data_IF_975631985998
#
_entry.id   IF_975631985998
#
_cell.length_a   1.000
_cell.length_b   1.000
_cell.length_c   1.000
_cell.angle_alpha   90.00
_cell.angle_beta   90.00
_cell.angle_gamma   90.00
#
_symmetry.space_group_name_H-M   'P 1'
#
loop_
_entity.id
_entity.type
_entity.pdbx_description
1 polymer ?
#
# COMPACT_ATOMS: atom_id res chain seq x y z
N UNK A 1 -7.47 15.58 51.15
CA UNK A 1 -8.42 14.73 50.12
C UNK A 1 -8.04 15.15 48.81
N UNK A 2 -7.56 16.57 48.72
CA UNK A 2 -7.36 16.47 47.06
C UNK A 2 -6.33 15.72 46.05
N UNK A 3 -4.95 14.95 46.67
CA UNK A 3 -3.94 14.32 46.57
C UNK A 3 -4.37 13.44 45.46
N UNK A 4 -5.46 12.39 46.41
CA UNK A 4 -5.45 10.84 45.67
C UNK A 4 -6.73 10.56 44.69
N UNK A 5 -7.08 12.25 44.39
CA UNK A 5 -7.48 12.20 43.08
C UNK A 5 -6.62 12.54 41.92
N UNK A 6 -5.65 12.76 42.02
CA UNK A 6 -4.71 13.52 40.81
C UNK A 6 -4.00 12.09 40.25
N UNK A 7 -3.72 10.85 41.29
CA UNK A 7 -3.45 9.86 40.99
C UNK A 7 -3.88 8.82 40.20
N UNK A 8 -5.22 8.96 40.34
CA UNK A 8 -6.13 7.97 39.62
C UNK A 8 -6.31 8.61 37.82
N UNK A 9 -6.35 10.22 37.99
CA UNK A 9 -6.36 11.09 36.72
C UNK A 9 -5.04 10.46 35.61
N UNK A 10 -3.97 10.26 36.38
CA UNK A 10 -2.66 10.38 36.27
C UNK A 10 -2.35 9.01 35.53
N UNK A 11 -2.77 7.72 35.89
CA UNK A 11 -2.75 6.61 35.57
C UNK A 11 -4.06 6.39 34.19
N UNK A 12 -5.06 6.44 34.43
CA UNK A 12 -5.70 7.02 32.94
C UNK A 12 -5.17 7.19 32.19
N UNK A 13 -4.72 8.65 32.12
CA UNK A 13 -4.10 9.25 31.15
C UNK A 13 -3.07 8.55 30.17
N UNK A 14 -1.80 7.78 31.28
CA UNK A 14 -0.66 7.59 30.76
C UNK A 14 -1.11 5.87 30.17
N UNK A 15 -2.40 4.97 30.50
CA UNK A 15 -2.79 4.00 30.04
C UNK A 15 -3.64 4.42 28.43
N UNK A 16 -4.02 5.69 28.26
CA UNK A 16 -4.75 5.99 27.17
C UNK A 16 -3.31 6.39 26.49
N UNK A 17 -2.21 7.26 26.57
CA UNK A 17 -1.20 7.59 25.86
C UNK A 17 -0.37 6.38 25.57
N UNK A 18 -0.21 5.38 26.02
CA UNK A 18 0.66 3.95 25.89
C UNK A 18 -0.38 3.25 25.14
N UNK A 19 -1.47 3.42 25.21
CA UNK A 19 -2.90 2.57 24.18
C UNK A 19 -2.32 3.45 22.96
N UNK A 20 -2.57 4.78 22.40
CA UNK A 20 -2.22 5.59 21.42
C UNK A 20 -1.24 5.18 20.83
N UNK A 21 0.15 5.67 21.85
CA UNK A 21 1.42 5.06 21.07
C UNK A 21 1.37 3.65 20.85
N UNK A 22 1.05 2.32 21.29
CA UNK A 22 0.93 1.04 20.75
C UNK A 22 0.31 1.27 19.69
N UNK A 23 -1.02 1.86 19.39
CA UNK A 23 -1.66 1.46 18.38
C UNK A 23 -0.80 2.26 17.27
N UNK A 24 -0.73 3.63 17.42
CA UNK A 24 0.57 4.53 16.21
C UNK A 24 1.68 3.39 15.99
N UNK A 25 2.27 2.47 16.35
CA UNK A 25 3.30 1.91 16.19
C UNK A 25 3.29 1.02 15.47
N UNK A 26 2.02 0.15 15.72
CA UNK A 26 1.00 -0.80 14.92
C UNK A 26 1.17 -0.71 13.52
N UNK A 27 0.46 0.81 13.31
CA UNK A 27 0.09 1.76 11.80
C UNK A 27 1.89 1.90 11.35
N UNK A 28 2.56 2.41 11.90
CA UNK A 28 3.95 2.72 11.62
C UNK A 28 4.70 1.77 11.48
N UNK A 29 4.61 -0.04 12.06
CA UNK A 29 5.52 -0.61 12.30
C UNK A 29 6.61 -0.14 13.24
N UNK A 30 6.61 0.30 13.81
CA UNK A 30 7.45 1.17 15.45
C UNK A 30 8.23 2.21 14.78
N UNK A 31 8.04 2.86 13.55
CA UNK A 31 8.56 4.00 13.08
C UNK A 31 7.74 4.95 13.97
N UNK A 32 8.76 6.39 14.71
CA UNK A 32 7.74 7.63 15.26
C UNK A 32 6.91 8.34 14.30
N UNK A 33 5.60 8.59 14.40
CA UNK A 33 5.12 9.43 13.53
C UNK A 33 6.51 10.88 12.69
N UNK A 34 7.10 11.19 14.07
CA UNK A 34 7.62 12.57 14.07
C UNK A 34 8.73 11.91 12.74
N UNK A 35 9.68 10.90 12.66
CA UNK A 35 10.43 10.45 12.14
C UNK A 35 9.80 10.36 10.12
N UNK A 36 8.63 9.91 10.80
CA UNK A 36 8.11 9.73 9.11
C UNK A 36 7.93 11.04 8.71
N UNK A 37 7.40 11.95 9.20
CA UNK A 37 6.94 13.59 8.88
C UNK A 37 8.32 14.35 8.38
N UNK A 38 9.33 13.73 9.39
CA UNK A 38 10.78 14.04 8.62
C UNK A 38 11.11 13.96 7.72
N UNK A 39 11.03 12.58 7.34
CA UNK A 39 11.22 12.00 6.01
C UNK A 39 10.64 12.52 4.58
N UNK A 40 9.08 12.39 5.15
CA UNK A 40 8.51 13.25 3.79
C UNK A 40 8.85 14.52 3.48
N UNK A 41 9.09 15.41 4.61
CA UNK A 41 9.55 16.55 4.40
C UNK A 41 10.95 17.01 3.67
N UNK A 42 11.71 15.84 4.19
CA UNK A 42 13.11 15.72 3.63
C UNK A 42 12.96 15.62 2.07
N UNK A 43 12.05 14.83 2.14
CA UNK A 43 12.23 13.91 0.68
C UNK A 43 11.25 15.31 -0.37
N UNK A 44 10.01 15.86 0.29
CA UNK A 44 9.21 16.60 -0.69
C UNK A 44 10.52 17.89 -0.99
N UNK A 45 10.87 18.45 0.10
CA UNK A 45 11.45 19.78 -0.38
C UNK A 45 12.47 19.22 -1.45
N UNK A 46 13.17 18.12 -1.45
CA UNK A 46 14.15 17.48 -2.66
C UNK A 46 13.67 17.12 -3.78
N UNK A 47 12.64 16.25 -3.95
CA UNK A 47 11.72 16.70 -5.38
C UNK A 47 11.19 17.56 -5.76
N UNK A 48 11.03 18.67 -5.01
CA UNK A 48 10.22 20.31 -5.18
C UNK A 48 11.79 20.74 -6.16
N UNK A 49 12.92 20.75 -5.38
CA UNK A 49 13.48 21.37 -6.00
C UNK A 49 14.66 20.37 -7.24
N UNK A 50 13.88 19.04 -7.37
CA UNK A 50 14.60 18.62 -8.51
C UNK A 50 13.84 18.29 -9.74
N UNK A 51 13.90 19.10 -10.55
CA UNK A 51 13.14 19.26 -12.34
C UNK A 51 13.16 18.39 -12.89
N UNK A 52 14.56 17.15 -13.06
CA UNK A 52 14.61 16.58 -13.92
C UNK A 52 13.90 15.47 -13.20
N UNK A 53 14.06 14.42 -11.65
CA UNK A 53 13.44 13.49 -11.22
C UNK A 53 12.24 13.48 -11.56
N UNK A 54 11.17 14.99 -11.40
CA UNK A 54 9.93 15.46 -11.93
C UNK A 54 9.51 14.69 -13.46
N UNK A 55 10.25 15.35 -14.15
CA UNK A 55 10.13 15.29 -15.71
C UNK A 55 10.52 13.84 -15.88
N UNK A 56 11.48 13.01 -15.21
CA UNK A 56 11.69 11.30 -15.50
C UNK A 56 10.58 10.36 -14.87
N UNK A 57 9.91 10.84 -13.94
CA UNK A 57 8.34 10.68 -13.20
C UNK A 57 7.42 10.53 -14.10
N UNK A 58 7.20 11.99 -14.68
CA UNK A 58 6.12 12.25 -15.37
C UNK A 58 6.24 10.91 -17.00
N UNK A 59 7.32 11.32 -17.50
CA UNK A 59 7.95 10.36 -18.54
C UNK A 59 7.26 8.55 -18.11
N UNK A 60 8.09 8.35 -17.14
CA UNK A 60 7.65 6.70 -16.42
C UNK A 60 5.68 6.83 -16.57
N UNK A 61 5.66 7.78 -16.01
CA UNK A 61 3.96 7.42 -15.31
C UNK A 61 2.97 7.37 -17.14
N UNK A 62 3.83 8.12 -18.03
CA UNK A 62 2.89 8.43 -19.70
C UNK A 62 3.65 7.06 -19.59
N UNK A 63 4.46 6.18 -20.03
CA UNK A 63 4.84 5.30 -20.58
C UNK A 63 4.41 3.69 -20.08
N UNK A 64 4.18 4.10 -18.80
CA UNK A 64 3.65 3.03 -17.63
C UNK A 64 1.70 3.09 -17.93
N UNK A 65 1.34 4.17 -18.24
CA UNK A 65 -0.03 4.43 -18.70
C UNK A 65 -0.43 3.85 -19.93
N UNK A 66 0.84 4.21 -21.05
CA UNK A 66 0.41 3.33 -22.51
C UNK A 66 0.58 2.25 -22.41
N UNK A 67 1.44 1.14 -21.39
CA UNK A 67 1.78 0.43 -21.41
C UNK A 67 0.18 -0.73 -20.93
N UNK A 68 -0.30 -0.18 -19.70
CA UNK A 68 -1.46 -0.11 -19.30
C UNK A 68 -2.34 -0.65 -20.90
N UNK A 69 -2.84 0.57 -21.12
CA UNK A 69 -3.60 0.68 -22.12
C UNK A 69 -3.63 -0.14 -23.28
N UNK A 70 -2.24 -0.55 -23.65
CA UNK A 70 -2.08 -1.51 -24.97
C UNK A 70 -2.77 -2.72 -24.25
N UNK A 71 -1.67 -3.30 -22.99
CA UNK A 71 -2.33 -4.54 -22.12
C UNK A 71 -3.84 -4.76 -22.55
N UNK A 72 -4.68 -3.69 -21.84
CA UNK A 72 -6.15 -3.60 -21.80
C UNK A 72 -6.49 -3.76 -23.46
N UNK A 73 -6.21 -3.44 -24.25
CA UNK A 73 -6.64 -3.16 -25.59
C UNK A 73 -6.44 -4.25 -25.72
N UNK A 74 -5.05 -5.20 -25.90
CA UNK A 74 -5.10 -6.61 -26.26
C UNK A 74 -5.83 -8.00 -25.54
N UNK A 75 -6.32 -7.45 -24.31
CA UNK A 75 -7.25 -8.31 -23.19
C UNK A 75 -8.63 -8.30 -24.35
N UNK A 76 -9.10 -7.19 -24.13
CA UNK A 76 -10.30 -7.27 -25.10
C UNK A 76 -10.19 -7.78 -26.48
N UNK A 77 -9.39 -7.81 -27.10
CA UNK A 77 -9.27 -8.82 -28.50
C UNK A 77 -9.33 -10.32 -28.03
N UNK A 78 -8.58 -10.29 -27.13
CA UNK A 78 -8.25 -11.78 -27.09
C UNK A 78 -8.81 -12.67 -25.88
N UNK A 79 -10.53 -12.02 -25.32
CA UNK A 79 -10.69 -12.21 -24.09
C UNK A 79 -10.39 -12.44 -23.17
N UNK A 80 -9.14 -11.17 -22.67
CA UNK A 80 -8.33 -11.78 -21.53
C UNK A 80 -7.06 -12.59 -21.39
N UNK A 81 -6.73 -13.19 -22.77
CA UNK A 81 -5.57 -14.25 -22.74
C UNK A 81 -4.26 -13.22 -23.29
N UNK A 82 -4.02 -12.03 -22.95
CA UNK A 82 -2.95 -11.41 -23.27
C UNK A 82 -1.98 -11.93 -22.46
N UNK A 83 -0.24 -11.87 -23.16
CA UNK A 83 0.81 -11.71 -22.06
C UNK A 83 0.34 -10.48 -20.84
N UNK A 84 1.17 -10.78 -19.94
CA UNK A 84 1.48 -9.60 -19.00
C UNK A 84 1.92 -8.42 -18.89
N UNK A 85 1.72 -7.50 -18.87
CA UNK A 85 2.52 -6.82 -19.04
C UNK A 85 4.16 -5.90 -18.16
N UNK A 86 3.22 -6.33 -17.04
CA UNK A 86 4.62 -6.89 -15.93
C UNK A 86 4.19 -7.49 -14.85
N UNK A 87 5.32 -8.08 -14.79
CA UNK A 87 5.45 -9.24 -13.61
C UNK A 87 5.41 -8.93 -12.25
N UNK A 88 4.58 -9.59 -11.39
CA UNK A 88 5.09 -9.44 -10.24
C UNK A 88 6.33 -10.05 -9.19
N UNK A 89 6.77 -9.35 -8.20
CA UNK A 89 8.09 -9.63 -7.47
C UNK A 89 7.69 -11.22 -7.29
N UNK A 90 8.67 -11.97 -7.39
CA UNK A 90 8.83 -13.07 -7.10
C UNK A 90 8.00 -13.87 -5.86
N UNK A 91 8.41 -13.03 -5.20
CA UNK A 91 7.93 -13.22 -3.75
C UNK A 91 6.32 -12.07 -3.09
N UNK A 92 5.39 -11.99 -4.59
CA UNK A 92 4.46 -11.17 -4.41
C UNK A 92 3.20 -12.32 -5.29
N UNK A 93 2.65 -13.09 -3.71
CA UNK A 93 1.87 -14.12 -4.34
C UNK A 93 0.22 -13.36 -4.29
N UNK A 94 0.02 -12.31 -4.11
CA UNK A 94 -0.98 -11.69 -4.07
C UNK A 94 -2.45 -11.84 -5.05
N UNK A 95 -1.44 -11.98 -6.29
CA UNK A 95 -2.08 -12.29 -7.42
C UNK A 95 -1.96 -13.19 -8.43
N UNK A 96 -1.78 -14.54 -7.57
CA UNK A 96 -1.05 -15.50 -8.60
C UNK A 96 -2.24 -16.66 -8.59
N UNK A 97 -3.74 -16.60 -8.44
CA UNK A 97 -4.90 -17.20 -8.37
C UNK A 97 -5.31 -16.86 -9.61
N UNK A 98 -5.45 -17.99 -10.55
CA UNK A 98 -6.26 -18.29 -11.58
C UNK A 98 -6.95 -17.16 -11.85
N UNK A 99 -8.04 -16.44 -10.92
CA UNK A 99 -9.85 -15.38 -10.85
C UNK A 99 -8.43 -14.41 -11.68
N UNK A 100 -7.50 -13.89 -10.74
CA UNK A 100 -7.08 -12.63 -11.20
C UNK A 100 -6.75 -12.62 -12.66
N UNK A 101 -6.78 -13.41 -13.80
CA UNK A 101 -6.44 -13.20 -14.91
C UNK A 101 -7.43 -13.25 -15.80
N UNK A 102 -8.98 -13.15 -15.19
CA UNK A 102 -10.25 -13.02 -15.79
C UNK A 102 -10.00 -11.43 -16.30
N UNK A 103 -10.71 -11.12 -17.44
CA UNK A 103 -10.99 -9.84 -17.82
C UNK A 103 -11.75 -9.17 -16.85
N UNK A 104 -10.84 -7.72 -16.43
CA UNK A 104 -11.17 -6.59 -15.89
C UNK A 104 -9.89 -6.89 -14.44
N UNK A 105 -10.04 -7.84 -13.54
CA UNK A 105 -9.20 -8.52 -12.81
C UNK A 105 -7.77 -8.31 -13.16
N UNK A 106 -7.38 -9.01 -14.39
CA UNK A 106 -6.39 -8.88 -15.03
C UNK A 106 -5.67 -7.51 -15.27
N UNK A 107 -5.91 -6.24 -16.16
CA UNK A 107 -6.24 -5.65 -16.24
C UNK A 107 -6.05 -4.38 -14.53
N UNK A 108 -6.98 -4.50 -13.56
CA UNK A 108 -6.46 -3.77 -12.78
C UNK A 108 -5.37 -4.44 -11.29
N UNK A 109 -5.34 -5.97 -11.53
CA UNK A 109 -3.84 -6.17 -11.00
C UNK A 109 -2.35 -5.61 -11.34
N UNK A 110 -2.37 -5.81 -12.88
CA UNK A 110 -1.29 -5.10 -13.58
C UNK A 110 -1.18 -3.83 -13.59
N UNK A 111 -2.12 -2.86 -13.30
CA UNK A 111 -2.41 -1.12 -13.20
C UNK A 111 -1.69 -0.88 -11.68
N UNK A 112 -1.96 -2.28 -10.60
CA UNK A 112 -1.51 -1.69 -9.59
C UNK A 112 0.02 -2.34 -9.19
N UNK A 113 0.74 -2.85 -9.76
CA UNK A 113 1.79 -3.51 -10.06
C UNK A 113 2.81 -2.44 -10.53
N UNK A 114 2.25 -1.51 -11.84
CA UNK A 114 3.05 -0.31 -12.57
C UNK A 114 2.66 0.96 -11.64
N UNK A 115 1.92 1.02 -11.11
CA UNK A 115 1.74 2.02 -9.79
C UNK A 115 2.79 1.58 -8.49
N UNK A 116 3.15 0.40 -8.23
CA UNK A 116 3.48 0.14 -7.08
C UNK A 116 5.11 0.65 -7.92
N UNK A 117 5.47 0.32 -8.85
CA UNK A 117 6.65 0.41 -9.51
C UNK A 117 7.24 2.02 -9.58
N UNK A 118 6.17 2.42 -9.77
CA UNK A 118 6.61 4.37 -9.96
C UNK A 118 6.65 4.72 -9.12
N UNK A 119 5.72 4.57 -7.54
CA UNK A 119 5.74 4.67 -6.66
C UNK A 119 7.50 4.71 -6.16
N UNK A 120 7.81 3.29 -6.47
CA UNK A 120 8.94 3.20 -5.82
C UNK A 120 10.45 3.94 -6.59
N UNK A 121 9.56 4.76 -7.79
CA UNK A 121 10.82 5.50 -8.08
C UNK A 121 10.90 6.39 -8.09
N UNK A 122 9.77 6.74 -7.56
CA UNK A 122 9.40 8.29 -7.03
C UNK A 122 10.15 8.53 -5.31
N UNK A 123 9.94 7.69 -4.94
CA UNK A 123 10.48 7.81 -3.41
C UNK A 123 12.01 7.35 -3.45
N UNK A 124 13.33 6.98 -4.31
CA UNK A 124 14.05 6.34 -4.20
C UNK A 124 14.65 7.05 -5.55
N UNK A 125 16.24 7.45 -4.86
CA UNK A 125 17.16 7.70 -5.85
C UNK A 125 17.07 9.75 -6.14
N UNK A 126 16.36 10.63 -4.81
CA UNK A 126 15.96 11.33 -5.03
C UNK A 126 17.06 12.22 -4.77
N UNK A 127 17.94 13.06 -5.27
CA UNK A 127 19.37 13.75 -4.71
C UNK A 127 18.77 14.89 -3.66
N UNK A 128 20.31 14.74 -2.67
CA UNK A 128 19.73 15.68 -1.75
C UNK A 128 19.07 14.69 -0.37
N UNK A 129 17.92 14.11 -0.65
CA UNK A 129 17.40 13.14 0.32
C UNK A 129 18.40 12.05 1.30
N UNK A 130 18.36 12.05 2.12
CA UNK A 130 19.16 10.84 3.41
C UNK A 130 18.84 9.63 2.85
N UNK A 131 19.93 8.68 2.94
CA UNK A 131 19.33 7.03 2.70
C UNK A 131 18.41 6.71 3.94
N UNK A 132 18.27 7.04 4.90
CA UNK A 132 17.65 6.56 6.04
C UNK A 132 15.89 6.87 5.72
N UNK A 133 16.31 8.14 5.40
CA UNK A 133 14.45 9.02 4.72
C UNK A 133 13.74 8.35 3.56
N UNK A 134 15.23 7.75 3.02
CA UNK A 134 14.83 7.14 1.85
C UNK A 134 14.29 5.58 2.22
N UNK A 135 14.61 4.89 3.15
CA UNK A 135 14.23 3.62 3.59
C UNK A 135 13.01 4.25 4.09
N UNK A 136 13.00 4.87 5.39
CA UNK A 136 11.31 4.78 5.80
C UNK A 136 10.65 5.48 4.56
N UNK A 137 10.37 6.10 3.65
CA UNK A 137 9.94 6.18 2.91
C UNK A 137 9.43 5.30 2.06
N UNK A 138 10.25 4.60 1.27
CA UNK A 138 9.94 3.12 0.86
C UNK A 138 9.27 2.26 1.48
N UNK A 139 9.59 2.14 3.17
CA UNK A 139 8.80 1.11 3.89
C UNK A 139 7.70 1.87 4.12
N UNK A 140 7.29 3.30 4.14
CA UNK A 140 5.45 3.87 4.56
C UNK A 140 5.03 3.56 2.74
N UNK A 141 5.60 3.71 2.15
CA UNK A 141 5.08 3.87 1.11
C UNK A 141 4.39 2.52 0.43
N UNK A 142 5.19 1.18 0.96
CA UNK A 142 4.69 -0.46 0.18
C UNK A 142 3.96 -0.40 1.80
N UNK A 143 4.08 -0.37 2.68
CA UNK A 143 2.66 -0.27 3.34
C UNK A 143 1.16 0.37 3.22
N UNK A 144 1.54 1.75 2.28
CA UNK A 144 0.63 2.03 2.18
C UNK A 144 -0.40 1.51 1.00
N UNK A 145 0.74 0.92 -0.16
CA UNK A 145 0.63 0.61 -1.28
C UNK A 145 -0.46 -0.71 -1.37
N UNK A 146 0.45 -1.92 0.44
CA UNK A 146 -0.28 -2.74 0.49
C UNK A 146 -1.60 -2.64 1.19
N UNK A 147 -2.20 -1.82 1.77
CA UNK A 147 -3.38 -1.62 2.03
C UNK A 147 -4.15 -1.49 1.11
N UNK A 148 -3.95 -0.22 -0.08
CA UNK A 148 -4.62 -0.25 -0.98
C UNK A 148 -4.77 -1.21 -2.43
N UNK A 149 -3.79 -2.34 -2.12
CA UNK A 149 -4.02 -3.59 -2.78
C UNK A 149 -5.78 -3.92 -3.21
N UNK A 150 -5.60 -4.11 -4.78
CA UNK A 150 -7.39 -4.61 -4.91
C UNK A 150 -7.66 -5.87 -4.30
N UNK A 151 -6.61 -6.69 -3.35
CA UNK A 151 -6.59 -8.48 -2.74
C UNK A 151 -7.00 -8.18 -1.58
N UNK A 152 -7.36 -6.61 -1.20
CA UNK A 152 -8.00 -6.77 -0.01
C UNK A 152 -9.17 -5.82 0.58
N UNK A 153 -9.60 -6.17 -0.98
CA UNK A 153 -11.04 -5.08 -1.03
C UNK A 153 -12.53 -6.22 -1.92
N UNK A 154 -13.30 -6.07 -0.68
CA UNK A 154 -14.39 -7.61 -1.60
C UNK A 154 -15.01 -7.65 -2.82
N UNK A 155 -14.88 -5.97 -3.30
CA UNK A 155 -15.25 -5.89 -4.52
C UNK A 155 -14.58 -5.58 -5.97
N UNK A 156 -12.44 -6.06 -5.44
CA UNK A 156 -12.04 -5.75 -6.33
C UNK A 156 -10.97 -7.45 -6.14
N UNK A 157 -11.70 -7.74 -5.35
CA UNK A 157 -10.72 -9.37 -5.26
C UNK A 157 -11.57 -10.55 -5.69
N UNK A 158 -11.49 -10.61 -6.76
CA UNK A 158 -12.12 -11.82 -7.60
C UNK A 158 -12.62 -13.62 -6.81
N UNK A 159 -11.40 -14.10 -6.08
CA UNK A 159 -11.54 -14.73 -4.72
C UNK A 159 -12.67 -14.42 -4.13
N UNK A 160 -12.65 -13.54 -3.37
CA UNK A 160 -13.66 -13.06 -2.53
C UNK A 160 -15.10 -13.25 -3.29
N UNK A 161 -15.38 -12.79 -4.28
CA UNK A 161 -16.65 -12.68 -5.04
C UNK A 161 -17.02 -13.78 -5.83
N UNK A 162 -15.70 -14.97 -6.09
CA UNK A 162 -16.11 -16.26 -6.21
C UNK A 162 -16.28 -17.40 -5.68
N UNK A 163 -16.46 -16.97 -3.86
CA UNK A 163 -16.39 -17.59 -3.12
C UNK A 163 -18.04 -17.70 -2.49
N UNK A 164 -18.40 -19.04 -2.19
CA UNK A 164 -19.71 -18.92 -1.88
C UNK A 164 -20.10 -18.61 -0.60
N UNK A 165 -21.65 -17.86 -0.60
CA UNK A 165 -21.80 -16.83 0.82
C UNK A 165 -21.53 -17.75 1.91
N UNK A 166 -21.98 -18.97 1.57
CA UNK A 166 -21.77 -20.25 3.38
C UNK A 166 -20.56 -19.74 3.81
N UNK A 167 -19.82 -19.90 3.20
CA UNK A 167 -18.15 -20.02 3.74
C UNK A 167 -17.91 -18.56 4.12
N UNK A 168 -18.22 -17.20 3.11
CA UNK A 168 -17.79 -16.14 4.03
C UNK A 168 -18.45 -15.82 4.97
N UNK A 169 -19.88 -16.76 5.64
CA UNK A 169 -20.69 -16.12 6.73
C UNK A 169 -19.66 -16.69 7.68
N UNK A 170 -19.27 -18.05 7.66
CA UNK A 170 -18.39 -18.88 8.23
C UNK A 170 -17.17 -18.49 8.87
N UNK A 171 -16.59 -17.71 8.92
CA UNK A 171 -14.87 -16.92 8.41
C UNK A 171 -15.78 -15.37 9.35
N UNK A 172 -16.36 -14.90 9.45
CA UNK A 172 -17.24 -14.12 10.47
C UNK A 172 -17.56 -14.45 11.61
N UNK A 173 -17.76 -15.62 11.51
CA UNK A 173 -18.38 -16.69 12.89
C UNK A 173 -17.42 -16.73 13.17
N UNK A 174 -15.38 -17.35 13.07
CA UNK A 174 -14.84 -17.61 13.79
C UNK A 174 -13.85 -16.81 13.59
N UNK A 175 -13.87 -15.63 13.64
CA UNK A 175 -13.10 -14.64 14.06
C UNK A 175 -13.38 -13.69 15.10
N UNK A 176 -14.64 -14.14 16.11
CA UNK A 176 -15.91 -13.54 16.99
C UNK A 176 -14.56 -14.21 18.30
N UNK A 177 -14.15 -15.39 18.29
CA UNK A 177 -14.46 -16.09 19.96
C UNK A 177 -12.88 -15.69 20.22
N UNK A 178 -12.18 -14.78 19.77
CA UNK A 178 -10.72 -14.76 20.32
C UNK A 178 -10.37 -12.99 20.83
N UNK A 179 -11.60 -11.94 20.70
CA UNK A 179 -11.85 -10.73 21.63
C UNK A 179 -11.67 -10.66 22.95
#
# INVERSE_FOLDING_TARGET
SFERNSFAATDLSEVLDRATHAALARVTSGLSPAALMGAYFDWATHIAGAPGKRLQLAEKAVAKGQRLARYAMSCAHTGGKAAPCIEPLAQDKRFSNDAWQQWEFNVMHQGFLLQQQWWHNAVTGVSGVTREHERELQFLTRQMLDIFSPSNFLFTNPEALTRPPEEAGRNLWRGFPHA
#
